data_IF_664983320722
#
_entry.id   IF_664983320722
#
_cell.length_a   1.000
_cell.length_b   1.000
_cell.length_c   1.000
_cell.angle_alpha   90.00
_cell.angle_beta   90.00
_cell.angle_gamma   90.00
#
_symmetry.space_group_name_H-M   'P 1'
#
loop_
_entity.id
_entity.type
_entity.pdbx_description
1 polymer ?
#
# COMPACT_ATOMS: atom_id res chain seq x y z
N UNK A 1 23.52 -24.70 -15.47
CA UNK A 1 23.63 -23.14 -15.16
C UNK A 1 22.93 -22.75 -15.82
N UNK A 2 22.70 -22.41 -17.32
CA UNK A 2 21.71 -21.37 -17.74
C UNK A 2 20.30 -21.26 -16.99
N UNK A 3 19.48 -22.52 -16.55
CA UNK A 3 18.08 -21.65 -16.01
C UNK A 3 18.07 -21.20 -14.83
N UNK A 4 19.09 -21.46 -13.64
CA UNK A 4 18.54 -20.87 -12.79
C UNK A 4 19.17 -19.25 -12.59
N UNK A 5 19.75 -18.95 -13.73
CA UNK A 5 20.00 -17.38 -14.02
C UNK A 5 18.39 -16.51 -14.36
N UNK A 6 17.78 -17.37 -14.97
CA UNK A 6 16.28 -16.84 -15.61
C UNK A 6 15.85 -16.82 -14.63
N UNK A 7 15.13 -17.64 -14.02
CA UNK A 7 14.74 -17.73 -12.96
C UNK A 7 14.76 -16.68 -11.61
N UNK A 8 16.17 -15.99 -11.29
CA UNK A 8 16.00 -15.03 -10.28
C UNK A 8 16.45 -13.68 -11.55
N UNK A 9 16.41 -13.53 -12.53
CA UNK A 9 16.30 -12.68 -12.62
C UNK A 9 14.42 -12.20 -12.85
N UNK A 10 14.04 -13.43 -13.22
CA UNK A 10 12.42 -13.19 -13.35
C UNK A 10 11.91 -12.47 -11.95
N UNK A 11 12.34 -13.48 -10.34
CA UNK A 11 11.72 -13.25 -9.19
C UNK A 11 12.39 -11.41 -8.62
N UNK A 12 13.91 -11.02 -9.05
CA UNK A 12 14.20 -9.97 -9.16
C UNK A 12 13.58 -8.88 -9.85
N UNK A 13 12.51 -8.59 -10.57
CA UNK A 13 11.66 -7.71 -11.96
C UNK A 13 10.69 -7.80 -11.49
N UNK A 14 9.89 -9.36 -11.01
CA UNK A 14 8.70 -8.94 -9.65
C UNK A 14 8.83 -8.37 -8.31
N UNK A 15 10.05 -8.31 -8.06
CA UNK A 15 10.23 -7.72 -6.38
C UNK A 15 10.61 -6.24 -6.74
N UNK A 16 11.38 -5.69 -7.78
CA UNK A 16 10.94 -4.42 -8.00
C UNK A 16 9.71 -3.71 -8.67
N UNK A 17 8.93 -4.68 -9.56
CA UNK A 17 7.83 -4.04 -9.60
C UNK A 17 6.74 -3.71 -8.20
N UNK A 18 6.95 -4.69 -7.61
CA UNK A 18 5.90 -4.36 -6.46
C UNK A 18 6.40 -3.32 -5.42
N UNK A 19 7.73 -3.02 -5.15
CA UNK A 19 8.34 -2.01 -4.88
C UNK A 19 7.78 -1.03 -5.09
N UNK A 20 7.53 -0.58 -6.61
CA UNK A 20 7.78 0.47 -7.40
C UNK A 20 5.96 0.78 -7.27
N UNK A 21 5.07 -0.42 -7.19
CA UNK A 21 3.83 -0.31 -6.61
C UNK A 21 3.26 0.40 -5.68
N UNK A 22 4.51 0.07 -4.56
CA UNK A 22 4.18 0.52 -2.77
C UNK A 22 4.78 1.98 -2.93
N UNK A 23 5.22 2.27 -3.43
CA UNK A 23 6.34 3.57 -3.06
C UNK A 23 5.40 4.94 -3.49
N UNK A 24 4.92 5.52 -2.24
CA UNK A 24 4.25 6.90 -1.64
C UNK A 24 3.20 6.18 -1.17
N UNK A 25 2.48 4.92 -1.16
CA UNK A 25 1.32 4.70 -0.42
C UNK A 25 1.69 4.24 0.98
N UNK A 26 0.63 4.44 1.75
CA UNK A 26 0.62 4.48 3.12
C UNK A 26 -0.12 2.62 3.36
N UNK A 27 1.24 1.54 3.64
CA UNK A 27 0.81 0.40 3.65
C UNK A 27 -0.08 0.74 5.21
N UNK A 28 -1.26 -0.85 5.58
CA UNK A 28 -2.08 -1.07 7.18
C UNK A 28 -0.41 -0.79 7.63
N UNK A 29 0.90 -1.42 8.22
CA UNK A 29 1.56 -1.55 8.66
C UNK A 29 2.12 0.16 9.23
N UNK A 30 2.03 0.64 8.09
CA UNK A 30 2.75 2.44 8.28
C UNK A 30 1.82 3.02 8.93
N UNK A 31 0.12 2.86 8.81
CA UNK A 31 -1.00 3.13 8.90
C UNK A 31 -0.98 2.98 10.62
N UNK A 32 -0.97 1.87 11.17
CA UNK A 32 -1.01 1.17 12.48
C UNK A 32 0.27 2.38 13.10
N UNK A 33 1.02 2.13 12.28
CA UNK A 33 2.79 2.81 13.31
C UNK A 33 2.33 4.34 13.03
N UNK A 34 1.69 5.34 12.62
CA UNK A 34 1.17 6.55 12.68
C UNK A 34 0.40 6.90 13.48
N UNK A 35 -0.83 5.81 13.51
CA UNK A 35 -2.02 6.15 14.56
C UNK A 35 -1.80 5.98 15.79
N UNK A 36 -1.07 4.72 15.89
CA UNK A 36 -0.36 4.52 17.23
C UNK A 36 0.77 5.42 18.32
N UNK A 37 1.48 6.16 16.93
CA UNK A 37 2.13 6.98 17.88
C UNK A 37 1.59 8.48 17.59
N UNK A 38 0.47 8.71 17.29
CA UNK A 38 -0.40 9.88 17.78
C UNK A 38 -0.98 9.13 19.13
N UNK A 39 -1.60 7.95 19.90
CA UNK A 39 -1.79 7.47 21.12
C UNK A 39 -3.43 7.03 20.75
N UNK A 40 -3.36 6.42 19.48
CA UNK A 40 -4.99 6.07 19.03
C UNK A 40 -5.13 4.21 18.94
N UNK A 41 -3.69 3.46 19.68
CA UNK A 41 -3.46 2.10 20.04
C UNK A 41 -4.56 1.47 18.98
N UNK A 42 -4.33 1.26 18.01
CA UNK A 42 -4.80 0.51 16.58
C UNK A 42 -3.99 -0.96 16.22
N UNK A 43 -4.81 -2.14 16.19
CA UNK A 43 -4.29 -2.70 15.70
C UNK A 43 -4.04 -2.83 13.91
N UNK A 44 -3.46 -4.03 13.58
CA UNK A 44 -2.89 -4.05 11.74
C UNK A 44 -4.89 -4.42 11.16
N UNK A 45 -5.28 -5.34 11.78
CA UNK A 45 -6.91 -5.19 11.13
C UNK A 45 -7.62 -3.91 11.26
N UNK A 46 -7.11 -3.36 12.20
CA UNK A 46 -8.32 -1.93 12.24
C UNK A 46 -7.77 -0.67 11.21
N UNK A 47 -6.13 -0.72 11.34
CA UNK A 47 -5.72 0.15 10.49
C UNK A 47 -5.72 -0.33 9.22
N UNK A 48 -6.06 -1.37 8.66
CA UNK A 48 -6.41 -1.81 7.13
C UNK A 48 -7.65 -1.07 7.09
N UNK A 49 -8.63 -1.71 7.83
CA UNK A 49 -10.16 -0.94 7.70
C UNK A 49 -10.21 0.80 7.26
N UNK A 50 -9.38 1.30 8.36
CA UNK A 50 -9.12 2.33 8.81
C UNK A 50 -8.97 3.26 7.04
N UNK A 51 -7.57 2.89 6.36
CA UNK A 51 -7.22 2.74 5.59
C UNK A 51 -7.75 3.07 4.14
N UNK A 52 -8.73 1.53 4.43
CA UNK A 52 -9.61 0.78 2.76
C UNK A 52 -10.28 2.16 3.18
N UNK A 53 -11.20 2.70 4.38
CA UNK A 53 -12.09 3.76 4.15
C UNK A 53 -11.92 4.85 3.99
N UNK A 54 -10.75 5.34 3.89
CA UNK A 54 -9.74 6.58 3.42
C UNK A 54 -9.46 6.71 1.80
N UNK A 55 -9.30 5.27 1.37
CA UNK A 55 -9.16 5.39 -0.30
C UNK A 55 -10.64 5.35 -0.96
N UNK A 56 -11.75 4.74 -0.19
CA UNK A 56 -13.27 5.44 -0.63
C UNK A 56 -13.48 6.53 -0.54
N UNK A 57 -13.29 7.34 0.73
CA UNK A 57 -13.49 8.65 0.48
C UNK A 57 -12.70 9.03 -0.77
N UNK A 58 -11.42 9.11 -0.68
CA UNK A 58 -10.53 9.75 -1.50
C UNK A 58 -11.04 9.82 -3.07
N UNK A 59 -11.08 8.29 -2.92
CA UNK A 59 -12.00 8.07 -4.29
C UNK A 59 -12.92 8.83 -5.25
N UNK A 60 -14.14 8.48 -3.90
CA UNK A 60 -15.39 9.52 -4.37
C UNK A 60 -14.99 10.80 -4.59
N UNK A 61 -14.46 11.56 -3.53
CA UNK A 61 -13.93 13.23 -3.63
C UNK A 61 -13.61 13.67 -4.76
N UNK A 62 -12.30 12.79 -5.16
CA UNK A 62 -11.95 13.45 -6.85
C UNK A 62 -12.55 12.49 -7.80
N UNK A 63 -13.41 11.42 -7.84
CA UNK A 63 -14.32 11.46 -8.80
C UNK A 63 -15.03 12.33 -9.33
N UNK A 64 -15.80 13.15 -7.94
CA UNK A 64 -16.75 13.98 -7.69
C UNK A 64 -16.32 15.08 -8.12
N UNK A 65 -14.92 15.89 -8.21
CA UNK A 65 -14.22 16.64 -8.27
C UNK A 65 -13.84 16.71 -9.81
N UNK A 66 -13.43 15.73 -10.66
CA UNK A 66 -13.42 15.45 -11.91
C UNK A 66 -14.40 15.42 -12.92
N UNK A 67 -15.36 15.18 -12.35
CA UNK A 67 -16.82 14.63 -12.70
C UNK A 67 -17.70 16.64 -13.28
N UNK A 68 -17.11 17.56 -12.50
CA UNK A 68 -17.78 19.07 -12.44
C UNK A 68 -16.54 19.69 -13.15
#
# INVERSE_FOLDING_TARGET
>A
MKARKGLLLFNQMMMENEEEKMRGKITPEKAMKMLNSEGMNVTIEEATEILLFLRKLAHAVVSKFLES
#
